data_IF_536995892265
#
_entry.id   IF_536995892265
#
_cell.length_a   1.000
_cell.length_b   1.000
_cell.length_c   1.000
_cell.angle_alpha   90.00
_cell.angle_beta   90.00
_cell.angle_gamma   90.00
#
_symmetry.space_group_name_H-M   'P 1'
#
loop_
_entity.id
_entity.type
_entity.pdbx_description
1 polymer ?
#
# COMPACT_ATOMS: atom_id res chain seq x y z
N UNK A 1 -0.33 -15.67 -12.59
CA UNK A 1 0.26 -14.53 -11.56
C UNK A 1 1.66 -15.23 -11.42
N UNK A 2 2.78 -14.77 -10.81
CA UNK A 2 4.03 -15.48 -10.60
C UNK A 2 4.12 -15.61 -9.52
N UNK A 3 4.46 -16.25 -8.69
CA UNK A 3 4.76 -16.36 -6.87
C UNK A 3 5.10 -14.93 -6.39
N UNK A 4 4.74 -14.72 -5.47
CA UNK A 4 5.16 -13.47 -4.50
C UNK A 4 6.52 -13.45 -4.10
N UNK A 5 7.24 -12.57 -4.58
CA UNK A 5 8.62 -12.48 -4.25
C UNK A 5 8.87 -12.04 -2.67
N UNK A 6 10.18 -12.60 -1.75
CA UNK A 6 10.46 -11.71 -0.72
C UNK A 6 10.28 -10.42 -0.76
N UNK A 7 9.30 -9.60 0.38
CA UNK A 7 9.22 -8.50 1.02
C UNK A 7 10.28 -7.99 1.79
N UNK A 8 11.64 -6.68 0.86
CA UNK A 8 12.45 -6.17 1.49
C UNK A 8 11.96 -4.75 0.90
N UNK A 9 13.29 -4.19 1.67
CA UNK A 9 13.29 -2.48 1.65
C UNK A 9 13.49 -2.26 0.47
N UNK A 10 13.92 -2.58 -0.61
CA UNK A 10 14.57 -2.32 -1.72
C UNK A 10 12.55 -2.57 -2.86
N UNK A 11 12.43 -3.72 -2.62
CA UNK A 11 10.78 -3.69 -3.09
C UNK A 11 10.00 -2.57 -2.67
N UNK A 12 9.91 -2.23 -1.27
CA UNK A 12 9.30 -1.12 -0.84
C UNK A 12 9.53 0.31 -1.39
N UNK A 13 10.70 0.54 -1.44
CA UNK A 13 10.92 1.55 -2.53
C UNK A 13 10.91 1.86 -4.05
N UNK A 14 10.79 0.47 -4.53
CA UNK A 14 10.82 0.39 -6.20
C UNK A 14 9.17 0.68 -6.47
N UNK A 15 8.35 0.01 -5.22
CA UNK A 15 7.24 -0.18 -5.38
C UNK A 15 6.56 1.55 -4.66
N UNK A 16 7.32 2.16 -3.59
CA UNK A 16 6.68 3.79 -3.72
C UNK A 16 7.23 4.66 -5.11
N UNK A 17 8.30 4.23 -5.48
CA UNK A 17 8.39 4.95 -6.94
C UNK A 17 7.67 4.65 -7.99
N UNK A 18 7.03 3.87 -8.08
CA UNK A 18 6.38 3.01 -9.16
C UNK A 18 4.76 3.64 -8.87
N UNK A 19 4.42 3.50 -7.45
CA UNK A 19 3.30 3.67 -7.16
C UNK A 19 2.70 6.07 -7.36
N UNK A 20 4.05 6.38 -6.88
CA UNK A 20 4.07 7.38 -7.46
C UNK A 20 4.53 8.36 -8.66
N UNK A 21 4.98 7.30 -9.36
CA UNK A 21 4.34 7.85 -11.34
C UNK A 21 3.38 7.05 -11.83
N UNK A 22 2.04 6.26 -11.16
CA UNK A 22 1.26 5.86 -11.54
C UNK A 22 0.11 5.43 -11.18
N UNK A 23 -0.13 5.63 -9.84
CA UNK A 23 -1.64 5.64 -9.12
C UNK A 23 -1.87 7.05 -8.39
N UNK A 24 -0.44 7.42 -7.90
CA UNK A 24 -0.70 8.85 -6.83
C UNK A 24 -1.96 9.58 -7.47
N UNK A 25 -1.57 9.36 -8.44
CA UNK A 25 -2.62 10.84 -9.04
C UNK A 25 -4.47 10.58 -8.93
N UNK A 26 -4.57 9.52 -8.69
CA UNK A 26 -5.91 8.86 -7.87
C UNK A 26 -5.94 8.45 -6.80
N UNK A 27 -5.04 7.73 -6.45
CA UNK A 27 -5.01 7.21 -4.92
C UNK A 27 -4.74 8.27 -4.21
N UNK A 28 -3.88 9.89 -4.10
CA UNK A 28 -2.99 10.28 -3.48
C UNK A 28 -2.15 9.93 -3.02
N UNK A 29 -1.01 10.91 -2.65
CA UNK A 29 0.09 10.67 -1.96
C UNK A 29 0.36 9.85 -0.93
N UNK A 30 -0.49 9.59 -0.38
CA UNK A 30 -0.67 8.83 1.15
C UNK A 30 -1.23 7.25 0.85
N UNK A 31 -1.65 7.36 -0.43
CA UNK A 31 -3.03 6.09 -0.55
C UNK A 31 -4.22 6.87 -0.30
N UNK A 32 -4.39 7.22 0.52
CA UNK A 32 -6.35 7.42 0.87
C UNK A 32 -6.81 7.57 0.22
N UNK A 33 -6.84 7.67 -0.97
CA UNK A 33 -8.16 8.01 -1.63
C UNK A 33 -8.40 8.93 -2.18
N UNK A 34 -7.25 9.76 -1.92
CA UNK A 34 -7.84 11.72 -2.17
C UNK A 34 -6.69 12.00 -3.41
N UNK A 35 -6.08 11.23 -4.39
CA UNK A 35 -6.06 11.97 -5.60
C UNK A 35 -6.33 13.25 -6.10
N UNK A 36 -5.87 14.01 -6.83
CA UNK A 36 -6.11 15.39 -7.60
C UNK A 36 -7.33 14.85 -8.75
N UNK A 37 -7.52 13.69 -9.15
CA UNK A 37 -8.40 13.33 -10.03
C UNK A 37 -9.59 12.81 -9.93
N UNK A 38 -9.90 12.62 -8.42
CA UNK A 38 -10.94 12.35 -7.31
C UNK A 38 -12.46 13.18 -7.72
N UNK A 39 -12.08 14.35 -8.04
CA UNK A 39 -13.22 15.29 -8.38
C UNK A 39 -13.98 14.42 -9.62
N UNK A 40 -13.09 14.36 -10.63
CA UNK A 40 -13.59 13.82 -12.23
C UNK A 40 -13.83 12.28 -12.17
N UNK A 41 -13.32 11.67 -11.60
CA UNK A 41 -13.10 10.01 -11.81
C UNK A 41 -14.99 9.85 -11.53
N UNK A 42 -15.71 8.58 -12.40
CA UNK A 42 -16.57 8.47 -12.71
C UNK A 42 -16.97 6.75 -13.06
N UNK A 43 -17.94 6.17 -12.78
CA UNK A 43 -17.90 4.65 -13.33
C UNK A 43 -18.77 4.50 -14.91
N UNK A 44 -18.56 3.51 -15.48
CA UNK A 44 -18.74 3.47 -16.74
C UNK A 44 -20.44 3.79 -16.61
N UNK A 45 -21.17 4.27 -15.47
CA UNK A 45 -22.75 4.50 -15.56
C UNK A 45 -22.87 6.04 -14.92
N UNK A 46 -21.68 6.77 -14.92
CA UNK A 46 -21.37 8.28 -14.57
C UNK A 46 -21.53 8.13 -13.04
N UNK A 47 -21.76 7.33 -12.66
CA UNK A 47 -21.77 7.78 -11.01
C UNK A 47 -20.14 7.90 -10.54
N UNK A 48 -20.26 8.69 -9.47
CA UNK A 48 -18.79 9.25 -9.24
C UNK A 48 -18.23 7.85 -8.18
N UNK A 49 -17.09 8.02 -8.41
CA UNK A 49 -15.53 6.57 -7.99
C UNK A 49 -14.96 7.29 -7.10
N UNK A 50 -14.37 6.72 -5.76
CA UNK A 50 -13.65 6.87 -5.40
C UNK A 50 -12.70 6.36 -5.12
N UNK A 51 -11.51 6.22 -5.47
CA UNK A 51 -10.27 5.11 -5.12
C UNK A 51 -10.19 4.98 -3.23
N UNK A 52 -9.93 3.96 -3.37
CA UNK A 52 -9.42 3.07 -1.88
C UNK A 52 -8.74 3.29 -1.48
N UNK A 53 -8.63 4.36 0.27
CA UNK A 53 -8.12 4.23 1.12
C UNK A 53 -7.24 3.45 1.85
N UNK A 54 -5.80 3.05 0.87
CA UNK A 54 -5.02 2.02 1.71
C UNK A 54 -4.70 1.91 3.33
N UNK A 55 -4.77 3.00 3.94
CA UNK A 55 -5.08 3.03 5.17
C UNK A 55 -5.83 2.57 5.91
N UNK A 56 -6.85 2.33 5.64
CA UNK A 56 -8.30 1.45 6.40
C UNK A 56 -8.30 0.61 6.62
N UNK A 57 -9.19 -0.49 7.58
CA UNK A 57 -9.22 -1.68 7.30
C UNK A 57 -10.33 -2.15 5.88
N UNK A 58 -9.88 -3.35 5.91
CA UNK A 58 -11.00 -3.98 4.89
C UNK A 58 -12.03 -4.22 4.91
N UNK A 59 -12.94 -3.49 4.29
CA UNK A 59 -14.56 -3.54 4.09
C UNK A 59 -14.87 -2.30 4.50
N UNK A 60 -14.39 -1.27 5.32
CA UNK A 60 -14.72 0.11 5.72
C UNK A 60 -15.35 0.51 4.77
N UNK A 61 -16.49 1.92 5.11
CA UNK A 61 -16.27 2.89 3.87
C UNK A 61 -15.36 3.23 3.67
N UNK A 62 -14.92 3.60 1.79
CA UNK A 62 -13.89 4.03 1.52
C UNK A 62 -12.78 2.91 1.70
N UNK A 63 -12.62 2.09 2.14
CA UNK A 63 -11.05 1.20 2.14
C UNK A 63 -11.26 0.10 1.06
N UNK A 64 -10.36 -0.79 1.31
CA UNK A 64 -10.06 -1.66 0.11
C UNK A 64 -11.30 -2.70 0.42
N UNK A 65 -11.88 -3.02 -0.63
CA UNK A 65 -13.50 -3.85 -0.35
C UNK A 65 -13.19 -5.04 -0.02
N UNK A 66 -12.56 -5.90 -0.96
CA UNK A 66 -12.13 -7.66 -1.04
C UNK A 66 -10.79 -7.76 -0.29
N UNK A 67 -10.14 -6.72 0.87
CA UNK A 67 -8.87 -7.18 1.48
C UNK A 67 -7.79 -6.72 1.12
N UNK A 68 -6.83 -6.57 2.38
CA UNK A 68 -5.43 -6.24 1.82
C UNK A 68 -4.57 -7.08 1.14
N UNK A 69 -5.29 -8.30 1.04
CA UNK A 69 -4.38 -9.42 0.41
C UNK A 69 -3.44 -9.31 -0.57
N UNK A 70 -2.38 -9.41 -0.43
CA UNK A 70 -1.57 -9.40 -1.94
C UNK A 70 -1.53 -9.84 -3.05
N UNK A 71 -2.20 -11.31 -3.16
CA UNK A 71 -2.96 -12.03 -4.52
C UNK A 71 -4.02 -10.88 -4.80
N UNK A 72 -4.69 -10.21 -3.78
CA UNK A 72 -5.79 -9.41 -4.53
C UNK A 72 -5.41 -8.02 -5.18
N UNK A 73 -4.65 -7.27 -4.27
CA UNK A 73 -4.08 -6.14 -4.65
C UNK A 73 -3.32 -6.49 -6.23
N UNK A 74 -2.76 -7.62 -6.37
CA UNK A 74 -2.08 -7.49 -7.54
C UNK A 74 -2.43 -8.10 -8.62
N UNK A 75 -3.75 -8.92 -8.50
CA UNK A 75 -5.11 -9.16 -9.29
C UNK A 75 -5.11 -7.53 -10.05
N UNK A 76 -5.64 -6.99 -8.84
CA UNK A 76 -6.70 -5.12 -9.15
C UNK A 76 -5.75 -4.31 -9.83
N UNK A 77 -4.18 -4.84 -9.38
CA UNK A 77 -3.53 -3.60 -10.79
C UNK A 77 -3.25 -4.22 -11.97
N UNK A 78 -2.76 -5.99 -11.86
CA UNK A 78 -2.99 -6.56 -13.26
C UNK A 78 -3.81 -6.34 -14.63
N UNK A 79 -4.72 -6.57 -13.81
CA UNK A 79 -6.47 -6.90 -14.62
C UNK A 79 -7.18 -5.33 -14.43
N UNK A 80 -6.81 -4.33 -14.07
CA UNK A 80 -7.67 -2.80 -13.08
C UNK A 80 -9.26 -3.68 -12.46
N UNK A 81 -10.25 -2.67 -12.62
CA UNK A 81 -11.26 -2.88 -12.25
C UNK A 81 -12.50 -2.01 -13.09
N UNK A 82 -12.70 -3.40 -13.86
CA UNK A 82 -13.42 -3.26 -14.67
C UNK A 82 -15.05 -2.32 -13.99
N UNK A 83 -15.39 -1.53 -15.31
CA UNK A 83 -16.67 -0.03 -14.81
C UNK A 83 -15.92 0.66 -14.55
N UNK A 84 -14.30 1.06 -13.62
CA UNK A 84 -13.99 1.95 -13.16
C UNK A 84 -12.90 2.32 -13.79
N UNK A 85 -12.80 3.43 -13.52
CA UNK A 85 -11.26 4.52 -14.68
C UNK A 85 -10.12 3.68 -13.90
N UNK A 86 -10.14 2.95 -12.39
CA UNK A 86 -8.57 1.84 -12.82
C UNK A 86 -8.33 1.14 -13.65
N UNK A 87 -7.70 1.42 -14.48
CA UNK A 87 -6.48 1.04 -15.84
C UNK A 87 -6.37 -0.54 -15.45
N UNK A 88 -5.87 -1.60 -16.64
CA UNK A 88 -5.48 -2.16 -16.62
C UNK A 88 -3.62 -1.85 -16.81
N UNK A 89 -3.04 -2.71 -15.95
CA UNK A 89 -0.78 -2.39 -16.04
C UNK A 89 -0.72 -3.18 -16.51
N UNK A 90 -0.94 -4.44 -16.86
CA UNK A 90 -0.13 -5.91 -17.55
C UNK A 90 0.77 -5.20 -18.25
N UNK A 91 -0.04 -4.39 -19.43
CA UNK A 91 0.57 -3.81 -20.72
C UNK A 91 2.27 -3.08 -19.90
N UNK A 92 2.23 -2.65 -19.34
CA UNK A 92 2.89 -1.21 -18.71
C UNK A 92 4.24 -1.45 -17.62
N UNK A 93 3.20 -2.36 -17.08
CA UNK A 93 4.41 -3.03 -15.93
C UNK A 93 4.78 -4.28 -15.86
N UNK A 94 6.02 -4.70 -15.38
CA UNK A 94 6.29 -6.24 -15.46
C UNK A 94 5.92 -6.71 -13.85
N UNK A 95 5.47 -8.12 -14.10
CA UNK A 95 4.77 -8.92 -13.20
C UNK A 95 5.59 -8.38 -11.34
N UNK A 96 7.13 -8.57 -11.80
CA UNK A 96 7.99 -8.01 -10.72
C UNK A 96 7.53 -6.59 -10.15
N UNK A 97 7.09 -5.87 -10.55
CA UNK A 97 7.04 -3.72 -10.48
C UNK A 97 5.61 -4.04 -9.75
N UNK A 98 4.91 -4.99 -10.52
CA UNK A 98 3.37 -5.03 -9.86
C UNK A 98 3.24 -5.49 -8.41
N UNK A 99 4.13 -6.62 -7.93
CA UNK A 99 4.95 -7.14 -6.70
C UNK A 99 5.38 -5.70 -5.46
N UNK A 100 6.16 -5.34 -6.35
CA UNK A 100 7.08 -4.15 -5.54
C UNK A 100 5.86 -2.95 -4.88
N UNK A 101 4.24 -2.88 -6.21
CA UNK A 101 3.85 -1.50 -5.58
C UNK A 101 2.57 -2.24 -4.75
N UNK A 102 2.39 -3.80 -4.79
CA UNK A 102 1.71 -4.28 -3.86
C UNK A 102 2.34 -4.28 -2.60
N UNK A 103 3.87 -4.57 -1.90
CA UNK A 103 4.07 -4.77 -1.04
C UNK A 103 4.33 -3.03 -0.67
N UNK A 104 4.37 -2.24 -1.42
CA UNK A 104 4.50 -0.64 -0.69
C UNK A 104 2.65 0.07 -0.50
N UNK A 105 1.58 -0.88 -1.01
CA UNK A 105 1.14 -0.43 -0.92
C UNK A 105 0.26 -1.04 0.54
N UNK A 106 0.76 -2.51 0.44
CA UNK A 106 0.56 -3.09 1.58
C UNK A 106 1.22 -2.39 3.00
N UNK A 107 2.55 -2.05 2.65
CA UNK A 107 3.23 -0.95 4.21
C UNK A 107 2.71 0.30 4.41
N UNK A 108 1.30 0.52 3.54
CA UNK A 108 0.85 1.62 4.31
C UNK A 108 -0.55 1.40 5.03
N UNK A 109 -0.81 0.40 4.94
CA UNK A 109 -1.87 -0.51 5.88
C UNK A 109 -1.06 -1.02 7.06
N UNK A 110 0.28 -1.16 7.09
CA UNK A 110 0.98 -1.71 8.16
C UNK A 110 1.30 -0.71 9.03
N UNK A 111 1.87 0.33 8.76
CA UNK A 111 1.86 1.89 9.16
C UNK A 111 0.85 2.53 9.75
N UNK A 112 -0.41 2.11 9.18
CA UNK A 112 -1.26 3.00 9.62
C UNK A 112 -2.09 1.82 10.81
N UNK A 113 -2.30 0.42 10.77
CA UNK A 113 -2.44 -0.46 11.78
C UNK A 113 -1.64 -0.33 12.77
N UNK A 114 -0.01 -0.32 12.69
CA UNK A 114 0.40 0.04 13.38
C UNK A 114 0.14 1.38 14.67
N UNK A 115 0.17 2.51 14.06
CA UNK A 115 0.16 3.61 14.86
C UNK A 115 -1.51 3.72 15.69
N UNK A 116 -2.88 2.93 15.04
CA UNK A 116 -4.10 2.51 15.75
C UNK A 116 -3.48 1.72 17.01
N UNK A 117 -2.36 0.66 16.80
CA UNK A 117 -2.02 -0.02 18.03
C UNK A 117 -1.69 0.64 19.06
N UNK A 118 -0.39 1.74 18.79
CA UNK A 118 0.32 2.47 19.63
C UNK A 118 -0.79 3.25 20.31
N UNK A 119 -1.51 3.81 19.47
CA UNK A 119 -2.98 5.00 20.16
C UNK A 119 -3.70 4.05 21.10
N UNK A 120 -3.86 2.90 21.07
CA UNK A 120 -4.67 1.24 21.90
C UNK A 120 -3.55 1.37 22.61
N UNK A 121 -2.40 1.69 22.74
CA UNK A 121 -1.36 0.99 24.14
C UNK A 121 -0.46 0.37 23.87
N UNK A 122 -0.33 -0.27 22.60
CA UNK A 122 0.67 -0.79 22.60
C UNK A 122 1.81 -0.44 22.93
N UNK A 123 2.93 -1.16 23.64
CA UNK A 123 4.60 -1.07 23.72
C UNK A 123 5.73 -0.96 22.86
N UNK A 124 6.33 0.35 22.88
CA UNK A 124 7.47 0.30 21.91
C UNK A 124 8.13 -0.82 21.44
N UNK A 125 8.74 -2.14 23.06
CA UNK A 125 8.70 -3.33 22.94
C UNK A 125 8.33 -4.13 22.24
N UNK A 126 7.11 -3.96 21.54
CA UNK A 126 6.21 -4.91 21.26
C UNK A 126 5.59 -4.30 19.87
N UNK A 127 6.63 -3.70 19.05
CA UNK A 127 6.31 -2.66 17.59
C UNK A 127 6.57 -3.56 16.97
N UNK A 128 8.19 -4.25 16.93
CA UNK A 128 8.29 -5.59 16.15
C UNK A 128 7.52 -6.36 15.77
N UNK A 129 7.33 -7.16 16.47
CA UNK A 129 6.18 -8.55 16.71
C UNK A 129 4.94 -8.37 15.97
N UNK A 130 4.02 -6.93 16.59
CA UNK A 130 3.21 -6.27 16.11
C UNK A 130 3.19 -6.35 13.82
N UNK A 131 4.21 -5.49 13.80
CA UNK A 131 4.71 -4.96 12.76
C UNK A 131 4.81 -6.89 11.67
N UNK A 132 5.37 -7.50 12.20
CA UNK A 132 5.42 -8.85 11.75
C UNK A 132 4.38 -9.91 11.42
N UNK A 133 3.38 -9.85 12.63
CA UNK A 133 1.97 -10.60 12.45
C UNK A 133 1.17 -9.65 11.71
N UNK A 134 1.57 -8.31 11.56
CA UNK A 134 0.34 -7.73 10.33
C UNK A 134 0.88 -8.11 8.66
N UNK A 135 1.76 -7.66 8.74
CA UNK A 135 2.50 -8.11 7.52
C UNK A 135 1.92 -9.61 7.35
N UNK A 136 2.36 -10.64 8.32
CA UNK A 136 1.87 -12.35 8.05
C UNK A 136 0.10 -12.47 7.81
N UNK A 137 -0.61 -11.51 8.35
CA UNK A 137 -1.81 -11.63 7.98
C UNK A 137 -1.95 -10.95 6.44
N UNK A 138 -1.68 -9.82 6.16
CA UNK A 138 -1.84 -9.29 4.41
C UNK A 138 -1.27 -10.10 3.03
N UNK A 139 0.33 -10.74 3.51
CA UNK A 139 0.94 -11.65 2.70
C UNK A 139 1.37 -12.81 3.26
N UNK A 140 0.83 -13.62 1.87
CA UNK A 140 1.34 -15.41 1.73
C UNK A 140 3.20 -15.08 2.49
N UNK A 141 3.65 -14.30 1.53
CA UNK A 141 5.29 -14.17 1.55
C UNK A 141 5.73 -13.91 2.93
N UNK A 142 4.93 -12.87 3.72
CA UNK A 142 5.80 -12.62 5.12
C UNK A 142 5.09 -13.87 6.15
N UNK A 143 3.74 -14.63 5.87
CA UNK A 143 3.95 -15.94 6.53
C UNK A 143 5.00 -16.40 6.47
N UNK A 144 5.49 -16.84 5.16
CA UNK A 144 6.49 -17.98 5.40
C UNK A 144 7.61 -17.55 5.84
N UNK A 145 7.59 -15.99 6.60
CA UNK A 145 9.16 -15.65 6.63
C UNK A 145 9.73 -15.02 5.70
N UNK A 146 9.23 -14.74 4.66
CA UNK A 146 10.07 -14.29 3.50
C UNK A 146 10.02 -12.91 3.78
N UNK A 147 10.45 -12.10 4.51
CA UNK A 147 10.23 -10.42 4.89
C UNK A 147 12.19 -10.20 5.32
N UNK A 148 12.42 -8.88 5.11
CA UNK A 148 13.58 -9.13 5.37
C UNK A 148 13.68 -7.80 6.88
N UNK A 149 14.70 -8.14 7.56
CA UNK A 149 14.59 -7.16 9.16
C UNK A 149 14.68 -5.85 9.23
N UNK A 150 15.20 -5.64 7.74
CA UNK A 150 15.43 -3.98 7.89
C UNK A 150 13.65 -3.38 7.41
N UNK A 151 13.03 -4.02 6.52
CA UNK A 151 11.21 -3.86 6.61
C UNK A 151 10.55 -4.16 7.91
N UNK A 152 11.00 -4.78 8.59
CA UNK A 152 10.27 -5.33 10.20
C UNK A 152 10.74 -3.95 10.81
N UNK A 153 12.13 -3.48 10.80
CA UNK A 153 12.84 -2.29 11.80
C UNK A 153 12.73 -0.98 10.74
N UNK A 154 12.32 -0.82 9.91
CA UNK A 154 11.86 0.75 9.40
C UNK A 154 11.17 1.52 10.27
N UNK A 155 11.87 1.99 10.97
CA UNK A 155 12.18 2.91 11.92
C UNK A 155 12.21 4.64 11.01
N UNK A 156 10.45 5.06 10.82
CA UNK A 156 10.13 6.36 10.56
C UNK A 156 11.19 7.24 9.87
N UNK A 157 11.70 7.12 8.69
CA UNK A 157 12.71 7.77 7.98
C UNK A 157 12.16 8.78 7.44
N UNK A 158 11.32 9.52 8.00
CA UNK A 158 10.76 10.94 6.63
C UNK A 158 10.36 12.01 7.90
N UNK A 159 10.70 11.91 8.92
CA UNK A 159 11.03 13.52 10.14
C UNK A 159 12.03 13.66 11.01
N UNK A 160 12.89 14.61 9.79
CA UNK A 160 13.98 15.20 10.02
C UNK A 160 14.79 15.45 8.70
N UNK A 161 14.38 16.29 7.88
CA UNK A 161 14.79 16.99 7.06
C UNK A 161 13.90 18.23 6.50
N UNK A 162 13.42 18.44 7.70
CA UNK A 162 12.74 20.56 8.00
C UNK A 162 13.39 21.06 8.91
N UNK A 163 14.72 21.12 9.34
CA UNK A 163 15.01 22.07 9.93
C UNK A 163 16.53 22.22 9.86
N UNK A 164 17.07 22.80 8.73
CA UNK A 164 17.94 23.41 8.77
C UNK A 164 17.60 24.91 7.69
N UNK A 165 17.30 25.75 8.72
CA UNK A 165 18.20 27.48 8.23
C UNK A 165 18.08 27.62 6.59
N UNK A 166 17.49 29.03 6.61
CA UNK A 166 18.31 29.52 5.57
C UNK A 166 17.82 31.14 5.80
N UNK A 167 18.29 31.82 5.59
CA UNK A 167 19.36 33.31 6.16
C UNK A 167 17.76 34.40 6.33
#
# INVERSE_FOLDING_TARGET
>A
MPPEPPITIDSLEKGQKLFTGNCMICHGQKGEGDGPMVPVLKDIWDAPVVPANFTLPAGMPGGVKLGHNSEHLFKSVMTGIGGTPMPVFEEHLKPGEIWDIVHYVQSLRVKAHQAELVEAGLKESDIEDARKAIWAVLSPAARRGDLDVETLQARRSSQESQTETHP
#
